data_IF_099541587083
#
_entry.id   IF_099541587083
#
_cell.length_a   1.000
_cell.length_b   1.000
_cell.length_c   1.000
_cell.angle_alpha   90.00
_cell.angle_beta   90.00
_cell.angle_gamma   90.00
#
_symmetry.space_group_name_H-M   'P 1'
#
loop_
_entity.id
_entity.type
_entity.pdbx_description
1 polymer ?
#
# COMPACT_ATOMS: atom_id res chain seq x y z
N UNK A 1 6.01 -25.94 -12.02
CA UNK A 1 5.62 -24.95 -11.15
C UNK A 1 4.54 -25.50 -10.05
N UNK A 2 4.68 -25.31 -8.98
CA UNK A 2 3.49 -25.58 -7.93
C UNK A 2 2.64 -24.16 -7.92
N UNK A 3 2.12 -23.42 -8.28
CA UNK A 3 1.09 -22.45 -7.99
C UNK A 3 0.54 -22.78 -6.35
N UNK A 4 1.22 -22.48 -5.68
CA UNK A 4 0.66 -23.15 -4.23
C UNK A 4 -0.92 -21.89 -3.96
N UNK A 5 -2.24 -22.60 -4.40
CA UNK A 5 -3.23 -22.62 -4.40
C UNK A 5 -3.64 -21.34 -3.13
N UNK A 6 -2.93 -21.47 -1.74
CA UNK A 6 -3.28 -20.71 -0.52
C UNK A 6 -2.73 -19.16 -0.93
N UNK A 7 -1.87 -18.95 -2.00
CA UNK A 7 -1.37 -17.55 -2.38
C UNK A 7 -2.31 -16.94 -3.28
N UNK A 8 -3.50 -17.33 -3.78
CA UNK A 8 -4.04 -16.44 -4.91
C UNK A 8 -5.20 -15.42 -4.21
N UNK A 9 -5.26 -15.69 -2.85
CA UNK A 9 -6.23 -14.51 -2.51
C UNK A 9 -5.23 -13.64 -1.32
N UNK A 10 -3.96 -13.81 -1.20
CA UNK A 10 -3.12 -13.09 -0.54
C UNK A 10 -2.72 -12.13 -0.95
N UNK A 11 -3.26 -11.28 -1.83
CA UNK A 11 -3.24 -10.04 -2.81
C UNK A 11 -4.16 -9.15 -2.09
N UNK A 12 -5.14 -9.49 -1.30
CA UNK A 12 -6.29 -8.65 -1.11
C UNK A 12 -6.42 -8.82 0.79
N UNK A 13 -6.72 -7.62 1.45
CA UNK A 13 -6.52 -8.02 2.98
C UNK A 13 -7.94 -8.54 3.52
N UNK A 14 -7.87 -9.72 4.51
CA UNK A 14 -8.61 -10.25 4.98
C UNK A 14 -9.66 -9.62 5.90
N UNK A 15 -8.69 -8.41 6.20
CA UNK A 15 -9.86 -7.54 7.11
C UNK A 15 -9.70 -5.93 6.82
N UNK A 16 -10.35 -4.84 7.27
CA UNK A 16 -9.67 -3.71 7.15
C UNK A 16 -9.64 -2.72 7.97
N UNK A 17 -8.53 -2.97 8.75
CA UNK A 17 -7.89 -2.54 10.20
C UNK A 17 -7.99 -1.30 10.14
N UNK A 18 -7.82 -0.31 8.61
CA UNK A 18 -7.53 0.74 8.89
C UNK A 18 -8.64 1.16 8.50
N UNK A 19 -9.94 0.99 7.97
CA UNK A 19 -11.50 1.58 7.12
C UNK A 19 -11.04 2.38 6.10
N UNK A 20 -10.09 1.88 5.27
CA UNK A 20 -9.76 2.13 3.85
C UNK A 20 -11.14 2.24 2.73
N UNK A 21 -11.62 0.82 3.11
CA UNK A 21 -12.82 0.52 2.13
C UNK A 21 -14.04 0.44 2.62
N UNK A 22 -14.33 2.03 2.72
CA UNK A 22 -15.87 2.11 3.70
C UNK A 22 -17.08 1.72 2.57
N UNK A 23 -17.76 0.92 2.54
CA UNK A 23 -18.85 0.66 1.61
C UNK A 23 -18.36 -0.13 0.22
N UNK A 24 -16.76 -0.39 0.26
CA UNK A 24 -16.61 -1.22 -0.87
C UNK A 24 -15.52 0.11 -1.42
N UNK A 25 -15.86 0.73 -1.53
CA UNK A 25 -15.16 2.43 -2.29
C UNK A 25 -13.79 2.27 -1.30
N UNK A 26 -12.42 2.95 -1.89
CA UNK A 26 -11.50 3.68 -1.76
C UNK A 26 -11.45 5.11 -0.62
N UNK A 27 -11.46 4.81 0.60
CA UNK A 27 -11.24 6.23 1.06
C UNK A 27 -9.80 7.01 0.88
N UNK A 28 -9.79 7.72 -0.78
CA UNK A 28 -8.92 8.26 -1.29
C UNK A 28 -8.15 9.33 -0.45
N UNK A 29 -8.24 9.79 0.44
CA UNK A 29 -7.95 10.97 1.35
C UNK A 29 -7.37 10.43 2.43
N UNK A 30 -8.03 9.55 3.13
CA UNK A 30 -7.61 8.94 4.10
C UNK A 30 -5.59 7.89 3.75
N UNK A 31 -5.94 7.22 2.90
CA UNK A 31 -4.46 6.74 2.43
C UNK A 31 -3.55 7.69 2.26
N UNK A 32 -3.52 9.10 1.35
CA UNK A 32 -2.73 10.30 1.25
C UNK A 32 -2.71 10.74 2.31
N UNK A 33 -3.66 10.58 3.43
CA UNK A 33 -3.06 11.37 4.87
C UNK A 33 -2.21 10.36 5.18
N UNK A 34 -2.53 8.76 5.38
CA UNK A 34 -1.37 7.97 6.18
C UNK A 34 -0.38 8.24 5.61
N UNK A 35 -0.19 7.95 4.22
CA UNK A 35 1.29 8.18 3.56
C UNK A 35 1.72 9.71 3.92
N UNK A 36 1.02 10.48 4.13
CA UNK A 36 1.55 11.56 4.63
C UNK A 36 2.05 12.72 3.40
N UNK A 37 1.56 12.34 2.04
CA UNK A 37 1.57 12.70 0.72
C UNK A 37 1.32 13.84 0.58
N UNK A 38 1.41 14.66 -0.47
CA UNK A 38 1.68 16.61 -0.38
C UNK A 38 0.91 16.08 -1.55
N UNK A 39 0.37 17.03 -2.39
CA UNK A 39 -0.36 17.22 -3.93
C UNK A 39 0.78 16.86 -5.09
N UNK A 40 1.92 17.37 -4.89
CA UNK A 40 2.90 17.24 -5.52
C UNK A 40 3.52 15.39 -5.50
N UNK A 41 3.73 15.03 -4.19
CA UNK A 41 3.85 13.56 -4.19
C UNK A 41 2.82 12.29 -4.92
N UNK A 42 1.69 12.62 -4.79
CA UNK A 42 0.83 12.06 -5.22
C UNK A 42 0.64 12.38 -6.92
N UNK A 43 1.21 13.53 -7.24
CA UNK A 43 0.87 13.36 -8.56
C UNK A 43 2.42 12.55 -9.10
N UNK A 44 3.31 12.62 -8.78
CA UNK A 44 4.57 11.91 -9.25
C UNK A 44 4.14 10.80 -9.06
N UNK A 45 3.46 10.05 -7.63
CA UNK A 45 3.93 8.77 -7.83
C UNK A 45 1.89 8.56 -8.96
N UNK A 46 1.47 8.78 -9.36
CA UNK A 46 0.50 8.37 -10.03
C UNK A 46 0.47 8.96 -11.67
N UNK A 47 1.66 9.67 -11.91
CA UNK A 47 2.23 10.21 -13.40
C UNK A 47 0.88 10.85 -13.95
N UNK A 48 0.74 11.46 -13.19
CA UNK A 48 -0.78 12.88 -13.72
C UNK A 48 0.00 14.17 -13.52
N UNK A 49 -0.54 15.35 -13.70
CA UNK A 49 -0.58 16.74 -13.67
C UNK A 49 -1.05 16.55 -12.23
N UNK A 50 -0.01 17.81 -11.51
CA UNK A 50 -0.35 18.50 -10.20
C UNK A 50 -1.93 19.07 -10.03
N UNK A 51 -2.09 19.92 -11.13
CA UNK A 51 -3.27 20.08 -11.42
C UNK A 51 -4.60 19.12 -11.62
N UNK A 52 -4.37 18.10 -11.57
CA UNK A 52 -5.41 16.76 -12.44
C UNK A 52 -5.58 15.95 -10.82
N UNK A 53 -4.88 16.58 -9.67
CA UNK A 53 -4.94 15.53 -8.39
C UNK A 53 -6.15 16.28 -7.45
N UNK A 54 -7.02 14.90 -7.66
CA UNK A 54 -8.47 15.75 -7.17
C UNK A 54 -8.84 14.16 -6.48
N UNK A 55 -10.19 14.19 -5.72
CA UNK A 55 -10.89 12.75 -4.95
C UNK A 55 -11.89 12.92 -4.72
N UNK A 56 -12.68 13.68 -5.89
CA UNK A 56 -13.93 13.80 -6.46
C UNK A 56 -14.53 12.95 -6.91
N UNK A 57 -15.74 13.34 -7.18
CA UNK A 57 -16.19 12.55 -8.59
C UNK A 57 -15.65 12.47 -9.66
N UNK A 58 -14.98 13.59 -9.66
CA UNK A 58 -13.82 13.54 -11.16
C UNK A 58 -12.61 12.84 -10.96
N UNK A 59 -12.41 12.52 -9.97
CA UNK A 59 -10.61 11.72 -10.00
C UNK A 59 -10.51 11.14 -11.34
N UNK A 60 -9.02 11.61 -11.78
CA UNK A 60 -8.86 11.04 -13.09
C UNK A 60 -8.88 9.31 -12.54
N UNK A 61 -8.78 8.32 -13.25
CA UNK A 61 -9.07 7.13 -13.67
C UNK A 61 -7.38 6.57 -12.66
N UNK A 62 -6.82 6.83 -13.38
CA UNK A 62 -4.79 6.71 -13.24
C UNK A 62 -4.66 6.92 -11.73
N UNK A 63 -5.21 8.21 -11.16
CA UNK A 63 -4.80 8.33 -9.92
C UNK A 63 -5.72 7.55 -8.94
N UNK A 64 -7.10 7.17 -9.57
CA UNK A 64 -8.16 6.19 -8.52
C UNK A 64 -7.69 4.77 -8.61
N UNK A 65 -7.03 4.60 -9.37
CA UNK A 65 -6.54 3.20 -9.54
C UNK A 65 -4.74 2.98 -8.78
N UNK A 66 -4.17 3.70 -8.54
CA UNK A 66 -3.06 4.73 -7.90
C UNK A 66 -3.38 4.03 -6.32
N UNK A 67 -4.33 4.67 -5.65
CA UNK A 67 -4.30 4.87 -4.81
C UNK A 67 -4.95 4.09 -3.67
N UNK A 68 -6.05 3.29 -4.54
CA UNK A 68 -6.84 1.88 -4.63
C UNK A 68 -5.40 0.98 -3.96
N UNK A 69 -4.40 1.26 -4.72
CA UNK A 69 -3.07 -0.08 -5.03
C UNK A 69 -2.58 0.10 -3.55
N UNK A 70 -2.29 1.30 -3.80
CA UNK A 70 -1.42 1.84 -1.91
C UNK A 70 -2.27 1.69 -0.78
N UNK A 71 -3.89 1.59 -0.81
CA UNK A 71 -4.60 1.23 0.19
C UNK A 71 -4.88 0.00 0.44
N UNK A 72 -4.44 -1.15 -0.71
CA UNK A 72 -4.45 -2.72 -0.75
C UNK A 72 -3.24 -2.94 0.10
N UNK A 73 -1.74 -2.42 -0.08
CA UNK A 73 -0.52 -2.14 0.40
C UNK A 73 -0.97 -2.17 1.68
N UNK A 74 -1.35 -0.78 2.22
CA UNK A 74 -1.48 -0.53 3.40
C UNK A 74 -2.08 -1.24 4.49
N UNK A 75 -3.70 -1.90 3.95
CA UNK A 75 -4.47 -2.81 4.87
C UNK A 75 -3.84 -3.91 4.89
N UNK A 76 -3.05 -4.82 3.90
CA UNK A 76 -2.18 -5.45 3.77
C UNK A 76 -0.97 -5.82 5.41
N UNK A 77 -0.07 -5.07 5.61
CA UNK A 77 0.60 -4.26 6.45
C UNK A 77 0.19 -4.18 7.48
N UNK A 78 -1.06 -3.68 7.85
CA UNK A 78 -2.26 -3.43 8.67
C UNK A 78 -2.45 -4.77 9.83
N UNK A 79 -2.76 -5.64 8.53
CA UNK A 79 -3.46 -7.11 9.05
C UNK A 79 -2.28 -7.64 9.56
N UNK A 80 -1.02 -7.11 9.42
CA UNK A 80 0.40 -8.03 10.09
C UNK A 80 0.49 -7.23 11.54
N UNK A 81 0.58 -6.21 11.35
CA UNK A 81 0.44 -5.24 12.76
C UNK A 81 -0.58 -5.14 13.45
N UNK A 82 -1.47 -5.62 13.41
CA UNK A 82 -3.11 -5.19 13.74
C UNK A 82 -2.84 -3.88 14.79
N UNK A 83 -2.38 -3.22 14.07
CA UNK A 83 -1.90 -1.40 14.45
C UNK A 83 -1.98 -0.24 13.82
N UNK A 84 -2.74 0.75 13.18
CA UNK A 84 -2.45 1.77 12.31
C UNK A 84 -0.92 2.31 13.01
N UNK A 85 -0.97 3.12 13.65
CA UNK A 85 0.34 3.75 14.21
C UNK A 85 1.77 2.89 13.85
N UNK A 86 1.54 1.32 14.20
CA UNK A 86 2.80 0.81 14.26
C UNK A 86 2.94 0.38 12.32
N UNK A 87 1.75 0.08 11.53
CA UNK A 87 1.92 0.52 10.10
C UNK A 87 2.26 1.70 9.86
N UNK A 88 1.84 3.16 9.86
CA UNK A 88 2.09 3.73 9.87
C UNK A 88 3.94 4.06 9.74
N UNK A 89 4.09 3.88 10.77
CA UNK A 89 5.50 4.00 11.49
C UNK A 89 6.76 3.14 10.22
N UNK A 90 6.19 2.13 10.26
CA UNK A 90 6.51 1.22 9.30
C UNK A 90 7.10 1.86 8.00
N UNK A 91 6.04 2.30 7.58
CA UNK A 91 6.02 3.11 5.72
C UNK A 91 6.59 4.16 5.86
N UNK A 92 6.95 4.53 7.19
CA UNK A 92 8.22 5.94 7.40
C UNK A 92 9.14 5.66 7.72
N UNK A 93 9.83 4.12 8.17
CA UNK A 93 10.63 3.92 8.92
C UNK A 93 11.61 3.12 7.22
N UNK A 94 13.20 3.84 7.11
CA UNK A 94 14.24 2.98 6.31
C UNK A 94 14.11 1.80 6.59
N UNK A 95 14.25 1.28 5.48
CA UNK A 95 14.03 -0.22 5.58
C UNK A 95 15.66 -0.79 5.16
N UNK A 96 16.49 -1.77 5.51
CA UNK A 96 17.66 -2.37 4.77
C UNK A 96 17.46 -3.06 3.49
N UNK A 97 16.47 -3.58 3.78
CA UNK A 97 15.84 -4.78 2.56
C UNK A 97 15.58 -3.89 1.52
N UNK A 98 15.14 -3.21 1.58
CA UNK A 98 14.56 -1.84 0.49
C UNK A 98 15.66 -1.03 0.23
N UNK A 99 16.95 -0.92 0.64
CA UNK A 99 18.58 -0.60 0.35
C UNK A 99 18.49 0.99 0.95
N UNK A 100 17.86 0.62 2.46
CA UNK A 100 17.65 1.98 3.40
C UNK A 100 16.82 2.92 3.03
N UNK A 101 15.76 2.77 1.90
CA UNK A 101 14.66 4.08 1.53
C UNK A 101 13.51 3.19 2.48
N UNK A 102 12.45 4.45 2.30
CA UNK A 102 11.43 4.19 3.20
C UNK A 102 9.97 3.75 2.10
N UNK A 103 9.38 2.72 2.90
CA UNK A 103 8.51 2.24 1.62
C UNK A 103 7.40 3.20 1.33
N UNK A 104 6.97 4.11 2.14
CA UNK A 104 6.34 5.53 1.65
C UNK A 104 7.34 6.02 0.47
N UNK A 105 8.94 6.00 0.31
CA UNK A 105 9.66 6.99 -0.52
C UNK A 105 9.45 6.03 -1.75
N UNK A 106 9.43 4.89 -1.60
CA UNK A 106 9.32 3.58 -3.06
C UNK A 106 8.38 3.91 -3.68
N UNK A 107 7.23 4.52 -2.50
CA UNK A 107 5.71 4.65 -3.68
C UNK A 107 5.65 6.20 -4.28
N UNK A 108 6.37 7.25 -3.56
CA UNK A 108 6.55 8.55 -3.88
C UNK A 108 7.51 8.67 -5.03
N UNK A 109 8.29 7.81 -5.33
CA UNK A 109 8.88 7.61 -6.73
C UNK A 109 8.41 7.19 -7.74
N UNK A 110 7.23 6.53 -7.71
CA UNK A 110 6.78 5.11 -8.49
C UNK A 110 7.39 3.98 -8.33
N UNK A 111 7.92 3.82 -7.69
CA UNK A 111 8.52 2.46 -7.40
C UNK A 111 7.78 1.32 -6.58
N UNK A 112 6.46 1.87 -6.62
CA UNK A 112 5.27 0.63 -5.88
C UNK A 112 5.38 -0.61 -6.19
N UNK A 113 5.00 -0.82 -7.11
CA UNK A 113 5.37 -2.47 -7.84
C UNK A 113 6.33 -3.13 -7.29
N UNK A 114 7.44 -2.79 -6.99
CA UNK A 114 8.54 -3.46 -6.42
C UNK A 114 8.25 -3.35 -4.83
N UNK A 115 8.18 -2.71 -4.66
CA UNK A 115 7.77 -2.58 -2.89
C UNK A 115 6.37 -3.39 -2.51
N UNK A 116 5.53 -3.56 -3.52
CA UNK A 116 4.09 -4.56 -3.25
C UNK A 116 4.29 -6.25 -3.42
N UNK A 117 5.42 -6.12 -4.37
CA UNK A 117 6.05 -7.92 -4.34
C UNK A 117 6.91 -7.96 -2.85
N UNK A 118 7.20 -7.27 -2.45
CA UNK A 118 8.55 -7.33 -1.33
C UNK A 118 6.98 -7.45 -0.40
N UNK A 119 6.15 -6.94 -0.13
CA UNK A 119 5.55 -7.06 1.17
C UNK A 119 4.79 -8.26 1.04
N UNK A 120 4.43 -8.81 -0.17
CA UNK A 120 3.62 -10.02 -0.54
C UNK A 120 4.41 -11.24 -0.44
N UNK A 121 5.47 -11.20 -0.40
CA UNK A 121 7.31 -11.93 -0.05
C UNK A 121 7.27 -12.43 1.13
N UNK A 122 7.52 -10.99 2.00
CA UNK A 122 7.42 -11.16 3.11
C UNK A 122 6.48 -11.45 3.99
N UNK A 123 5.10 -11.56 3.47
CA UNK A 123 3.92 -11.76 4.59
C UNK A 123 3.85 -12.95 4.58
N UNK A 124 4.15 -13.95 3.11
CA UNK A 124 3.95 -15.03 2.63
C UNK A 124 5.45 -16.16 3.51
N UNK A 125 6.46 -15.49 3.77
CA UNK A 125 7.50 -16.12 4.32
C UNK A 125 7.23 -16.28 5.77
N UNK A 126 6.55 -15.35 6.46
CA UNK A 126 6.02 -14.96 7.97
C UNK A 126 4.81 -16.06 8.05
N UNK A 127 3.85 -16.47 7.54
CA UNK A 127 2.73 -16.97 7.19
C UNK A 127 3.04 -18.56 6.97
N UNK A 128 4.21 -19.17 7.01
CA UNK A 128 5.03 -20.39 6.56
C UNK A 128 5.31 -21.13 8.18
N UNK A 129 4.79 -22.03 8.93
CA UNK A 129 5.32 -22.34 10.18
C UNK A 129 6.60 -22.63 9.97
N UNK A 130 7.63 -21.63 10.90
CA UNK A 130 9.05 -22.24 11.45
C UNK A 130 8.41 -23.57 12.06
N UNK A 131 8.85 -24.91 11.04
CA UNK A 131 8.89 -26.22 11.45
C UNK A 131 9.65 -26.08 12.79
N UNK A 132 9.10 -26.73 13.66
CA UNK A 132 9.73 -26.75 15.32
C UNK A 132 11.09 -27.61 15.25
#
# INVERSE_FOLDING_TARGET
>A
MLVNRAALFDTVPKDDPLLLFPGGDTDYQRVVKLLDFKKRDVAKASQISIQSVRYDQKIPKELEERVREWAVALSLVAQYFKNEHKTVLWFKTPNPLLGNIAPRDMIRVGRFKKLYQFILNALGENELPTNP
#
